data_IF_411541491859
#
_entry.id   IF_411541491859
#
_cell.length_a   1.000
_cell.length_b   1.000
_cell.length_c   1.000
_cell.angle_alpha   90.00
_cell.angle_beta   90.00
_cell.angle_gamma   90.00
#
_symmetry.space_group_name_H-M   'P 1'
#
loop_
_entity.id
_entity.type
_entity.pdbx_description
1 polymer ?
#
# COMPACT_ATOMS: atom_id res chain seq x y z
N UNK A 1 3.54 -7.58 18.74
CA UNK A 1 4.13 -6.56 18.23
C UNK A 1 3.60 -6.32 16.81
N UNK A 2 4.22 -7.53 16.17
CA UNK A 2 3.56 -7.00 14.62
C UNK A 2 2.30 -6.56 14.02
N UNK A 3 1.28 -7.50 14.51
CA UNK A 3 -0.42 -7.30 14.37
C UNK A 3 -0.38 -5.85 14.59
N UNK A 4 -0.35 -5.35 15.81
CA UNK A 4 -0.41 -4.36 16.42
C UNK A 4 -0.30 -3.09 15.26
N UNK A 5 1.32 -3.37 15.01
CA UNK A 5 1.89 -2.11 14.37
C UNK A 5 1.17 -2.17 12.43
N UNK A 6 0.92 -3.45 12.41
CA UNK A 6 0.11 -3.67 10.98
C UNK A 6 -1.07 -3.38 11.35
N UNK A 7 -1.69 -3.42 12.10
CA UNK A 7 -3.14 -2.92 12.56
C UNK A 7 -2.79 -1.31 12.34
N UNK A 8 -2.60 -0.84 13.19
CA UNK A 8 -2.23 0.82 13.28
C UNK A 8 -1.64 1.42 11.65
N UNK A 9 -0.80 0.84 11.04
CA UNK A 9 -0.42 1.49 9.74
C UNK A 9 -1.77 1.25 8.84
N UNK A 10 -2.51 0.08 8.69
CA UNK A 10 -3.03 -0.07 7.71
C UNK A 10 -4.64 0.83 8.12
N UNK A 11 -5.00 1.17 9.81
CA UNK A 11 -5.70 1.70 10.27
C UNK A 11 -5.88 3.65 9.89
N UNK A 12 -4.40 3.71 10.11
CA UNK A 12 -3.63 5.43 9.30
C UNK A 12 -4.09 5.34 7.72
N UNK A 13 -3.57 4.52 7.02
CA UNK A 13 -3.64 4.47 5.47
C UNK A 13 -5.01 4.40 4.92
N UNK A 14 -6.30 3.93 5.56
CA UNK A 14 -7.68 3.88 5.21
C UNK A 14 -8.59 5.14 5.81
N UNK A 15 -8.09 5.80 6.78
CA UNK A 15 -8.38 7.14 7.43
C UNK A 15 -8.90 8.29 6.11
N UNK A 16 -8.29 8.16 4.86
CA UNK A 16 -8.39 9.14 3.89
C UNK A 16 -9.25 8.59 3.03
N UNK A 17 -10.04 7.32 2.74
CA UNK A 17 -10.72 6.59 2.59
C UNK A 17 -12.33 7.43 2.33
N UNK A 18 -12.84 7.79 1.65
CA UNK A 18 -14.04 8.28 1.73
C UNK A 18 -15.21 7.78 -0.07
N UNK A 19 -15.94 6.88 0.52
CA UNK A 19 -16.82 6.29 -0.44
C UNK A 19 -17.88 6.90 -1.05
N UNK A 20 -17.87 8.05 -1.68
CA UNK A 20 -18.54 8.70 -2.16
C UNK A 20 -17.01 9.44 -2.98
N UNK A 21 -16.56 9.06 -3.13
CA UNK A 21 -15.30 9.61 -3.73
C UNK A 21 -15.32 8.58 -5.48
N UNK A 22 -15.12 9.33 -6.35
CA UNK A 22 -14.35 8.41 -7.88
C UNK A 22 -13.56 7.57 -7.44
N UNK A 23 -13.64 6.14 -7.30
CA UNK A 23 -12.23 5.04 -7.77
C UNK A 23 -11.29 5.89 -7.66
N UNK A 24 -10.80 6.85 -8.76
CA UNK A 24 -9.18 7.44 -9.29
C UNK A 24 -8.83 7.88 -8.25
N UNK A 25 -9.79 9.02 -7.45
CA UNK A 25 -9.50 10.08 -6.48
C UNK A 25 -9.55 9.30 -4.94
N UNK A 26 -10.14 8.56 -4.99
CA UNK A 26 -10.03 7.98 -3.60
C UNK A 26 -8.49 7.08 -3.67
N UNK A 27 -8.35 6.31 -4.84
CA UNK A 27 -7.21 5.63 -4.95
C UNK A 27 -5.82 6.44 -4.62
N UNK A 28 -5.98 7.87 -5.22
CA UNK A 28 -4.88 8.77 -5.13
C UNK A 28 -4.06 8.90 -3.62
N UNK A 29 -5.36 8.98 -2.73
CA UNK A 29 -5.23 9.37 -1.99
C UNK A 29 -4.99 8.28 -0.74
N UNK A 30 -5.54 7.23 -1.16
CA UNK A 30 -4.88 6.04 -0.30
C UNK A 30 -3.38 5.70 -0.55
N UNK A 31 -3.44 6.13 -1.91
CA UNK A 31 -1.74 5.32 -2.29
C UNK A 31 -0.37 6.43 -1.54
N UNK A 32 -0.78 7.91 -1.76
CA UNK A 32 -0.27 8.78 -1.31
C UNK A 32 0.21 8.67 -0.16
N UNK A 33 -1.28 8.28 0.81
CA UNK A 33 -1.01 8.46 2.82
C UNK A 33 -0.34 7.27 2.71
N UNK A 34 -0.24 6.01 1.82
CA UNK A 34 0.04 5.16 2.47
C UNK A 34 1.88 5.21 1.96
N UNK A 35 2.67 5.75 0.68
CA UNK A 35 3.58 6.16 0.49
C UNK A 35 3.69 7.52 1.70
N UNK A 36 3.50 8.35 1.79
CA UNK A 36 3.59 9.22 2.83
C UNK A 36 4.17 8.55 4.16
N UNK A 37 3.05 7.68 4.86
CA UNK A 37 2.82 6.95 6.06
C UNK A 37 4.45 6.03 5.94
N UNK A 38 4.82 5.39 4.91
CA UNK A 38 5.72 4.72 4.88
C UNK A 38 7.40 5.07 4.98
N UNK A 39 7.33 6.47 4.06
CA UNK A 39 8.58 7.34 4.13
C UNK A 39 8.40 8.37 5.16
N UNK A 40 7.62 8.57 6.62
CA UNK A 40 7.86 9.17 7.41
C UNK A 40 8.50 7.92 8.75
N UNK A 41 7.57 6.90 8.44
CA UNK A 41 8.03 5.97 9.56
C UNK A 41 9.06 4.25 8.82
N UNK A 42 10.02 4.76 8.29
CA UNK A 42 10.49 3.36 7.82
C UNK A 42 10.85 2.02 8.27
N UNK A 43 11.21 2.48 9.91
CA UNK A 43 11.49 1.04 10.79
C UNK A 43 10.23 0.15 10.60
N UNK A 44 9.05 1.41 10.99
CA UNK A 44 7.49 0.59 11.20
C UNK A 44 7.44 0.02 10.05
N UNK A 45 7.82 -0.02 8.32
CA UNK A 45 7.41 -0.86 6.86
C UNK A 45 8.41 -1.72 7.01
N UNK A 46 9.99 -1.49 7.55
CA UNK A 46 10.95 -2.33 7.33
C UNK A 46 10.45 -3.73 8.36
N UNK A 47 9.75 -3.65 9.79
CA UNK A 47 9.86 -4.27 10.63
C UNK A 47 8.27 -5.14 10.18
N UNK A 48 6.99 -4.32 9.87
CA UNK A 48 6.03 -5.03 8.93
C UNK A 48 6.16 -6.13 7.84
N UNK A 49 7.41 -5.85 7.00
CA UNK A 49 7.67 -6.07 5.51
C UNK A 49 8.57 -7.58 6.04
N UNK A 50 9.74 -7.72 6.40
CA UNK A 50 10.65 -8.35 6.64
C UNK A 50 10.13 -9.55 7.66
N UNK A 51 8.75 -9.63 8.66
CA UNK A 51 8.37 -10.37 9.44
C UNK A 51 6.98 -10.99 8.68
N UNK A 52 6.60 -10.37 7.94
CA UNK A 52 5.41 -10.77 6.92
C UNK A 52 5.15 -12.20 6.47
N UNK A 53 6.77 -12.57 6.09
CA UNK A 53 6.85 -14.01 5.01
C UNK A 53 7.32 -14.74 6.17
N UNK A 54 7.68 -14.34 7.61
CA UNK A 54 8.68 -15.67 8.77
C UNK A 54 7.56 -16.49 8.91
N UNK A 55 8.65 -17.11 9.05
CA UNK A 55 7.91 -18.79 10.10
C UNK A 55 7.71 -18.03 11.80
N UNK A 56 7.86 -17.22 12.08
CA UNK A 56 8.05 -16.61 13.38
C UNK A 56 6.37 -16.39 13.58
N UNK A 57 5.82 -15.75 12.45
CA UNK A 57 4.28 -15.74 13.29
C UNK A 57 3.25 -16.89 13.11
N UNK A 58 2.85 -16.97 14.21
CA UNK A 58 1.40 -17.80 14.05
C UNK A 58 0.53 -17.66 13.31
N UNK A 59 -0.33 -18.82 13.02
CA UNK A 59 -0.74 -19.01 11.81
C UNK A 59 -2.27 -18.26 11.99
N UNK A 60 -2.33 -18.06 13.30
CA UNK A 60 -3.73 -16.78 13.85
C UNK A 60 -3.23 -15.52 13.92
N UNK A 61 -2.17 -15.23 13.90
CA UNK A 61 -1.43 -13.88 14.15
C UNK A 61 -0.89 -13.53 12.65
N UNK A 62 -0.89 -14.63 11.22
CA UNK A 62 -0.90 -13.88 10.04
C UNK A 62 -2.20 -13.79 9.49
N UNK A 63 -3.27 -15.15 9.77
CA UNK A 63 -4.66 -14.26 9.29
C UNK A 63 -4.98 -13.20 9.74
N UNK A 64 -5.27 -12.72 10.97
CA UNK A 64 -5.09 -11.59 11.58
C UNK A 64 -4.78 -10.47 10.77
N UNK A 65 -3.73 -10.72 10.58
CA UNK A 65 -2.98 -9.53 9.63
C UNK A 65 -3.42 -9.27 8.10
N UNK A 66 -4.00 -10.42 7.89
CA UNK A 66 -4.40 -10.41 6.21
C UNK A 66 -5.33 -10.12 6.38
N UNK A 67 -6.59 -10.28 7.42
CA UNK A 67 -7.82 -9.72 7.31
C UNK A 67 -8.21 -8.06 7.14
N UNK A 68 -6.92 -7.80 7.98
CA UNK A 68 -6.80 -6.16 7.45
C UNK A 68 -6.60 -5.30 6.00
N UNK A 69 -5.99 -6.01 5.62
CA UNK A 69 -5.99 -5.72 3.89
C UNK A 69 -7.47 -5.61 3.67
N UNK A 70 -8.49 -6.41 3.96
CA UNK A 70 -9.85 -6.67 3.24
C UNK A 70 -10.51 -5.34 2.51
N UNK A 71 -10.28 -4.40 3.31
CA UNK A 71 -10.88 -3.09 2.79
C UNK A 71 -10.41 -2.93 1.34
N UNK A 72 -9.09 -2.92 1.36
CA UNK A 72 -8.37 -2.59 0.45
C UNK A 72 -8.22 -3.20 -1.13
N UNK A 73 -8.44 -4.48 -0.51
CA UNK A 73 -9.09 -5.67 -1.28
C UNK A 73 -10.23 -5.64 -2.33
N UNK A 74 -11.29 -5.18 -1.01
CA UNK A 74 -12.22 -5.35 -1.74
C UNK A 74 -12.71 -4.06 -3.05
N UNK A 75 -11.93 -2.61 -2.20
CA UNK A 75 -11.54 -1.50 -3.08
C UNK A 75 -10.78 -1.68 -4.31
N UNK A 76 -10.30 -2.66 -4.73
CA UNK A 76 -9.53 -2.99 -5.47
C UNK A 76 -10.59 -3.60 -6.65
N UNK A 77 -11.32 -4.76 -5.79
CA UNK A 77 -11.99 -5.69 -6.12
C UNK A 77 -12.72 -5.15 -7.31
N UNK A 78 -13.71 -4.08 -6.34
CA UNK A 78 -14.62 -3.00 -7.24
C UNK A 78 -14.27 -2.35 -8.54
N UNK A 79 -12.81 -1.85 -8.74
CA UNK A 79 -12.25 -1.34 -9.37
C UNK A 79 -12.43 -1.71 -10.56
N UNK A 80 -12.22 -3.25 -10.17
CA UNK A 80 -12.17 -4.11 -11.72
C UNK A 80 -13.18 -4.64 -12.34
N UNK A 81 -14.58 -4.72 -11.62
CA UNK A 81 -16.13 -4.74 -11.56
C UNK A 81 -16.11 -3.66 -12.24
N UNK A 82 -15.92 -2.32 -12.43
CA UNK A 82 -16.34 -1.40 -13.25
C UNK A 82 -15.26 -1.24 -14.24
N UNK A 83 -13.85 -1.69 -14.64
CA UNK A 83 -13.19 -1.81 -15.75
C UNK A 83 -12.90 -0.61 -15.75
N UNK A 84 -12.06 -0.29 -14.56
CA UNK A 84 -11.21 1.25 -14.07
C UNK A 84 -10.07 0.59 -14.58
N UNK A 85 -9.99 -0.34 -13.68
CA UNK A 85 -8.55 -0.83 -13.66
C UNK A 85 -8.22 -2.61 -14.00
N UNK A 86 -7.03 -3.06 -14.32
CA UNK A 86 -6.60 -4.26 -14.77
C UNK A 86 -7.12 -5.38 -14.32
N UNK A 87 -7.85 -6.33 -14.99
CA UNK A 87 -8.68 -7.40 -14.41
C UNK A 87 -7.24 -8.63 -14.07
N UNK A 88 -6.62 -8.32 -13.25
CA UNK A 88 -5.59 -9.27 -12.64
C UNK A 88 -6.39 -9.46 -11.55
N UNK A 89 -5.65 -10.82 -10.66
CA UNK A 89 -5.66 -11.24 -9.26
C UNK A 89 -5.46 -9.60 -7.96
N UNK A 90 -6.10 -9.44 -7.22
CA UNK A 90 -6.11 -8.26 -6.19
C UNK A 90 -4.56 -8.49 -5.63
N UNK A 91 -4.01 -9.62 -5.55
CA UNK A 91 -2.73 -9.59 -4.62
C UNK A 91 -1.93 -9.04 -5.28
N UNK A 92 -1.75 -9.95 -6.94
CA UNK A 92 -0.94 -9.06 -7.77
C UNK A 92 -0.69 -7.87 -8.31
N UNK A 93 -1.94 -6.95 -7.63
CA UNK A 93 -1.85 -5.42 -8.27
C UNK A 93 -1.22 -4.96 -6.79
N UNK A 94 -1.85 -5.50 -5.97
CA UNK A 94 -1.51 -5.02 -4.29
C UNK A 94 -0.20 -5.41 -4.49
N UNK A 95 0.76 -6.37 -4.86
CA UNK A 95 2.49 -6.42 -5.00
C UNK A 95 2.86 -5.48 -5.66
N UNK A 96 2.61 -5.08 -6.97
CA UNK A 96 2.84 -4.19 -7.80
C UNK A 96 2.54 -2.72 -7.74
N UNK A 97 1.79 -2.79 -6.40
CA UNK A 97 1.22 -0.83 -5.35
C UNK A 97 2.20 -0.89 -4.58
N UNK A 98 2.50 -2.14 -3.95
CA UNK A 98 3.22 -1.72 -2.11
C UNK A 98 4.34 -2.05 -2.73
N UNK A 99 5.06 -2.79 -3.02
CA UNK A 99 6.50 -3.34 -3.64
C UNK A 99 7.22 -2.36 -3.72
N UNK A 100 6.87 -1.53 -5.02
CA UNK A 100 7.45 -0.44 -5.31
C UNK A 100 8.00 0.38 -4.05
N UNK A 101 6.89 0.87 -3.38
CA UNK A 101 7.07 2.03 -2.57
C UNK A 101 8.11 1.40 -1.11
N UNK A 102 8.16 -0.25 -0.82
CA UNK A 102 8.96 -0.37 0.08
C UNK A 102 10.63 0.01 -0.44
N UNK A 103 10.58 -0.35 -1.91
CA UNK A 103 12.18 -0.47 -2.35
C UNK A 103 12.20 1.31 -2.50
N UNK A 104 11.50 2.37 -3.17
CA UNK A 104 11.80 3.28 -3.26
C UNK A 104 12.07 4.27 -1.93
N UNK A 105 11.18 3.75 -0.58
CA UNK A 105 11.67 4.35 0.51
C UNK A 105 13.15 4.06 1.04
N UNK A 106 13.97 2.55 0.70
CA UNK A 106 14.81 2.42 0.52
C UNK A 106 16.24 3.04 0.50
N UNK A 107 15.70 3.33 -0.67
CA UNK A 107 16.81 4.40 -1.79
C UNK A 107 16.53 5.72 -1.42
N UNK A 108 15.39 6.02 -0.63
CA UNK A 108 15.85 7.26 0.22
C UNK A 108 16.54 7.45 1.20
N UNK A 109 16.21 6.71 1.89
CA UNK A 109 17.19 6.93 3.25
C UNK A 109 18.66 6.33 3.19
N UNK A 110 18.87 5.54 2.14
CA UNK A 110 20.47 5.16 1.54
C UNK A 110 21.17 6.15 0.72
N UNK A 111 20.22 7.23 0.54
CA UNK A 111 20.90 8.08 -0.21
C UNK A 111 20.66 8.70 -2.15
N UNK A 112 19.98 7.37 -2.32
CA UNK A 112 20.18 7.02 -3.50
C UNK A 112 19.25 7.93 -4.45
N UNK A 113 18.21 8.16 -3.48
CA UNK A 113 17.06 9.05 -4.10
C UNK A 113 16.70 10.05 -3.20
N UNK A 114 16.87 11.38 -3.45
CA UNK A 114 15.69 12.61 -2.78
C UNK A 114 14.31 12.30 -3.22
N UNK A 115 13.34 12.05 -2.45
CA UNK A 115 11.87 12.06 -2.51
C UNK A 115 11.33 13.78 -2.54
N UNK A 116 11.44 14.20 -3.51
CA UNK A 116 10.56 15.66 -3.67
C UNK A 116 9.40 15.73 -3.79
N UNK A 117 8.22 16.67 -3.56
CA UNK A 117 6.69 16.87 -3.88
C UNK A 117 6.32 16.51 -5.41
N UNK A 118 7.40 16.74 -6.09
CA UNK A 118 7.17 16.85 -7.81
C UNK A 118 7.41 15.28 -7.51
N UNK A 119 8.26 14.50 -7.68
CA UNK A 119 8.77 13.16 -7.77
C UNK A 119 7.31 12.29 -6.91
N UNK A 120 6.48 12.75 -6.09
CA UNK A 120 5.79 12.03 -4.95
C UNK A 120 4.84 11.99 -6.47
N UNK A 121 4.66 12.91 -6.93
CA UNK A 121 3.25 13.10 -8.30
C UNK A 121 3.41 12.08 -9.33
N UNK A 122 5.31 11.83 -9.69
CA UNK A 122 5.38 11.03 -10.88
C UNK A 122 5.20 9.53 -10.18
N UNK A 123 5.59 9.58 -9.05
CA UNK A 123 5.70 7.93 -8.95
C UNK A 123 4.42 7.80 -8.50
N UNK A 124 3.30 8.35 -7.92
CA UNK A 124 1.78 7.85 -8.19
C UNK A 124 1.45 7.72 -9.32
N UNK A 125 2.11 8.38 -10.40
CA UNK A 125 1.60 8.69 -11.90
C UNK A 125 2.05 7.40 -12.49
N UNK A 126 3.08 6.90 -12.20
CA UNK A 126 3.81 5.35 -12.34
C UNK A 126 2.60 4.29 -11.80
N UNK A 127 2.47 4.59 -10.58
CA UNK A 127 1.50 3.42 -10.19
C UNK A 127 -0.10 3.45 -10.41
N UNK A 128 -0.91 3.97 -10.97
CA UNK A 128 -1.48 4.88 -11.22
C UNK A 128 -1.35 3.79 -12.66
N UNK A 129 -0.64 4.36 -13.57
CA UNK A 129 -0.31 3.51 -15.38
C UNK A 129 -0.01 2.13 -14.88
N UNK A 130 0.42 1.47 -13.71
CA UNK A 130 0.67 0.05 -14.14
C UNK A 130 -0.50 -0.59 -13.68
N UNK A 131 -1.97 -0.25 -13.19
CA UNK A 131 -2.91 -0.62 -12.60
C UNK A 131 -4.31 -0.52 -13.43
N UNK A 132 -4.05 0.87 -14.09
CA UNK A 132 -5.60 1.30 -15.04
C UNK A 132 -5.32 0.69 -16.57
N UNK A 133 -6.69 0.42 -16.79
CA UNK A 133 -6.85 0.27 -17.96
C UNK A 133 -6.93 0.94 -18.78
#
# INVERSE_FOLDING_TARGET
LYYHLKKSKVTQMMSVFDPSESFPVAFKKLWLNYFTISLNEPERMKFIEQFTHTSYLTKKTKQQGDLLLKPLEDFLADGIKQGIIKKLPVALLLSQLMGPIIEIVKLHYDGSLKITPALKEELFAMAWASIRK
#
